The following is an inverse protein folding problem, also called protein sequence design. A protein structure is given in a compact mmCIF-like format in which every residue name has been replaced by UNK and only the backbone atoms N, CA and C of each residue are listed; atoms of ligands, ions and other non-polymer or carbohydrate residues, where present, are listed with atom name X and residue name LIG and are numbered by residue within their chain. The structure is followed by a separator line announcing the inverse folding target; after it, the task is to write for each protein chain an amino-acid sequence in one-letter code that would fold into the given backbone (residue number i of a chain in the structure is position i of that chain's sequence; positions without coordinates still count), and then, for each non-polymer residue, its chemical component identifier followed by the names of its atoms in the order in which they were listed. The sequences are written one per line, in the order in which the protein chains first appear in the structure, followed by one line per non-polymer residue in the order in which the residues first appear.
data_IF_618774309583
#
_entry.id   IF_618774309583
#
_cell.length_a   1.000
_cell.length_b   1.000
_cell.length_c   1.000
_cell.angle_alpha   90.00
_cell.angle_beta   90.00
_cell.angle_gamma   90.00
#
_symmetry.space_group_name_H-M   'P 1'
#
loop_
_entity.id
_entity.type
_entity.pdbx_description
1 polymer ?
#
# COMPACT_ATOMS: atom_id res chain seq x y z
N UNK A 1 -10.89 35.79 -4.21
CA UNK A 1 -10.77 34.67 -5.59
C UNK A 1 -9.15 34.62 -5.60
N UNK A 2 -7.70 35.73 -5.25
CA UNK A 2 -6.64 35.07 -5.31
C UNK A 2 -6.48 34.15 -4.56
N UNK A 3 -6.78 33.84 -2.95
CA UNK A 3 -6.83 33.04 -2.38
C UNK A 3 -6.90 31.45 -2.82
N UNK A 4 -7.36 31.19 -4.10
CA UNK A 4 -7.27 29.83 -4.34
C UNK A 4 -6.11 30.09 -5.85
N UNK A 5 -5.06 30.29 -5.73
CA UNK A 5 -4.03 30.21 -6.67
C UNK A 5 -3.41 29.01 -6.68
N UNK A 6 -3.39 28.07 -5.31
CA UNK A 6 -3.19 26.52 -5.37
C UNK A 6 -3.39 25.81 -6.10
N UNK A 7 -4.88 26.28 -6.65
CA UNK A 7 -5.50 25.32 -7.43
C UNK A 7 -4.82 25.52 -9.16
N UNK A 8 -4.05 26.63 -9.23
CA UNK A 8 -3.95 27.04 -10.55
C UNK A 8 -2.39 26.45 -10.52
N UNK A 9 -1.63 26.54 -9.25
CA UNK A 9 -0.41 25.54 -9.30
C UNK A 9 0.12 24.33 -9.79
N UNK A 10 -1.42 23.91 -8.64
CA UNK A 10 -1.96 22.60 -8.88
C UNK A 10 -1.91 21.92 -10.13
N UNK A 11 -2.66 22.09 -11.14
CA UNK A 11 -3.63 22.49 -12.37
C UNK A 11 -1.94 22.14 -13.12
N UNK A 12 -1.21 23.69 -13.40
CA UNK A 12 -0.03 23.58 -13.95
C UNK A 12 1.35 22.97 -13.70
N UNK A 13 1.27 22.33 -12.61
CA UNK A 13 2.40 20.84 -11.85
C UNK A 13 2.28 19.90 -12.68
N UNK A 14 0.74 19.44 -12.90
CA UNK A 14 0.18 17.92 -13.17
C UNK A 14 0.31 18.32 -14.74
N UNK A 15 -0.28 19.55 -15.45
CA UNK A 15 0.21 19.66 -16.93
C UNK A 15 1.58 19.15 -17.01
N UNK A 16 2.46 19.65 -16.43
CA UNK A 16 4.02 19.61 -16.62
C UNK A 16 4.76 18.56 -16.29
N UNK A 17 3.82 17.65 -15.71
CA UNK A 17 3.86 16.20 -14.95
C UNK A 17 5.14 16.37 -14.19
N UNK A 18 5.21 17.76 -13.15
CA UNK A 18 5.82 17.74 -12.06
C UNK A 18 5.44 17.23 -11.02
N UNK A 19 6.94 16.25 -10.11
CA UNK A 19 6.58 15.55 -9.09
C UNK A 19 4.80 16.03 -8.14
N UNK A 20 4.49 14.83 -8.20
CA UNK A 20 3.16 15.12 -7.45
C UNK A 20 3.09 16.03 -5.87
N UNK A 21 3.98 15.35 -5.48
CA UNK A 21 4.72 15.85 -3.97
C UNK A 21 4.76 17.16 -3.89
N UNK A 22 5.95 17.67 -4.46
CA UNK A 22 6.53 18.44 -4.74
C UNK A 22 5.47 20.23 -5.19
N UNK A 23 4.60 19.58 -6.17
CA UNK A 23 3.81 19.93 -6.58
C UNK A 23 2.37 21.06 -5.54
N UNK A 24 2.22 20.27 -5.11
CA UNK A 24 1.26 19.94 -3.95
C UNK A 24 1.55 20.85 -2.55
N UNK A 25 2.88 20.93 -2.22
CA UNK A 25 3.80 21.20 -1.10
C UNK A 25 3.56 23.06 -1.64
N UNK A 26 3.77 22.94 -2.92
CA UNK A 26 4.34 24.74 -3.74
C UNK A 26 2.87 25.56 -3.29
N UNK A 27 1.93 24.69 -4.03
CA UNK A 27 0.67 25.38 -3.81
C UNK A 27 0.32 25.44 -2.65
N UNK A 28 0.16 24.57 -1.94
CA UNK A 28 -0.09 24.77 -0.29
C UNK A 28 0.54 26.01 0.45
N UNK A 29 1.96 25.88 0.20
CA UNK A 29 2.91 27.43 0.60
C UNK A 29 2.71 28.50 0.22
N UNK A 30 2.12 28.98 -1.30
CA UNK A 30 1.42 29.81 -2.42
C UNK A 30 0.55 30.18 -1.39
N UNK A 31 -0.65 28.91 -1.29
CA UNK A 31 -1.93 29.67 -1.08
C UNK A 31 -2.39 30.05 0.42
N UNK A 32 -1.39 29.59 1.28
CA UNK A 32 -1.10 30.01 2.81
C UNK A 32 -0.69 31.32 3.29
N UNK A 33 0.78 31.71 2.20
CA UNK A 33 0.81 33.04 2.11
C UNK A 33 -0.05 34.23 1.47
N UNK A 34 -0.26 33.80 0.70
CA UNK A 34 -1.94 34.74 -0.12
C UNK A 34 -2.68 35.01 0.84
N UNK A 35 -3.14 33.85 1.83
CA UNK A 35 -3.90 34.10 2.49
C UNK A 35 -3.77 34.89 3.63
N UNK A 36 -2.70 35.42 3.82
CA UNK A 36 -2.23 36.44 4.54
C UNK A 36 -1.07 35.28 6.14
N UNK A 37 -1.12 34.15 6.22
CA UNK A 37 -0.87 33.21 6.67
C UNK A 37 1.11 33.49 6.84
N UNK A 38 1.46 33.58 8.17
CA UNK A 38 3.07 33.58 8.16
C UNK A 38 3.62 32.23 8.08
N UNK A 39 4.84 32.41 7.86
CA UNK A 39 5.74 30.87 7.54
C UNK A 39 5.41 29.66 8.28
N UNK A 40 5.00 30.50 9.48
CA UNK A 40 5.42 29.48 11.16
C UNK A 40 4.02 29.13 11.22
N UNK A 41 3.03 29.64 11.01
CA UNK A 41 1.32 29.31 11.09
C UNK A 41 1.22 28.32 10.15
N UNK A 42 1.76 28.45 8.68
CA UNK A 42 2.04 27.35 7.38
C UNK A 42 2.37 25.90 7.60
N UNK A 43 3.21 26.52 8.01
CA UNK A 43 3.98 25.07 9.46
C UNK A 43 3.43 24.14 10.24
N UNK A 44 2.85 24.75 11.09
CA UNK A 44 2.49 24.62 12.13
C UNK A 44 0.76 23.66 11.61
N UNK A 45 -0.35 24.20 10.60
CA UNK A 45 -0.82 23.83 10.13
C UNK A 45 -0.57 22.60 9.33
N UNK A 46 0.22 22.29 8.06
CA UNK A 46 1.07 21.18 7.38
C UNK A 46 1.37 20.39 8.86
N UNK A 47 2.01 20.49 10.48
CA UNK A 47 2.01 19.50 11.50
C UNK A 47 0.84 19.32 11.59
N UNK A 48 -0.13 19.56 11.63
CA UNK A 48 -1.28 19.40 12.39
C UNK A 48 -2.16 18.75 11.60
N UNK A 49 -1.91 19.05 9.98
CA UNK A 49 -2.91 18.20 9.43
C UNK A 49 -1.89 16.74 9.40
N UNK A 50 -1.21 16.63 9.53
CA UNK A 50 0.04 15.30 8.98
C UNK A 50 -0.25 14.76 10.14
N UNK A 51 -0.26 15.12 11.55
CA UNK A 51 -0.79 14.33 13.15
C UNK A 51 -1.98 14.08 12.76
N UNK A 52 -3.18 14.75 12.35
CA UNK A 52 -4.60 14.74 12.34
C UNK A 52 -4.90 13.30 10.99
N UNK A 53 -3.99 13.42 10.07
CA UNK A 53 -3.92 12.58 8.68
C UNK A 53 -3.21 10.90 9.47
N UNK A 54 -2.61 11.24 10.17
CA UNK A 54 -1.45 10.19 10.94
C UNK A 54 -1.77 8.63 10.13
N UNK A 55 -3.18 7.94 10.07
CA UNK A 55 -3.47 7.15 9.27
C UNK A 55 -3.14 6.97 7.87
N UNK A 56 -2.54 8.11 7.36
CA UNK A 56 -1.87 7.90 6.18
C UNK A 56 -0.70 7.44 6.35
N UNK A 57 0.07 7.82 7.64
CA UNK A 57 1.86 7.70 7.68
C UNK A 57 1.72 6.13 8.16
N UNK A 58 0.96 5.67 9.21
CA UNK A 58 0.91 4.23 9.70
C UNK A 58 1.59 3.29 8.83
N UNK A 59 1.38 3.66 7.38
CA UNK A 59 1.89 2.21 6.41
C UNK A 59 2.94 1.56 6.66
N UNK A 60 3.92 3.24 7.20
CA UNK A 60 5.42 3.36 7.11
C UNK A 60 6.19 2.30 8.51
N UNK A 61 5.18 2.27 9.80
CA UNK A 61 5.40 1.53 10.33
C UNK A 61 5.06 -0.02 10.35
N UNK A 62 4.21 -0.33 9.22
CA UNK A 62 3.95 -2.11 8.98
C UNK A 62 5.29 -2.61 8.17
N UNK A 63 5.83 -2.10 7.29
CA UNK A 63 6.65 -2.47 6.59
C UNK A 63 7.86 -3.09 7.64
N UNK A 64 8.21 -2.25 8.70
CA UNK A 64 9.28 -3.00 9.14
C UNK A 64 8.58 -3.72 10.02
N UNK A 65 7.49 -3.78 10.43
CA UNK A 65 6.78 -4.53 11.26
C UNK A 65 6.68 -5.90 10.33
N UNK A 66 6.84 -6.28 9.10
CA UNK A 66 6.43 -7.45 8.24
C UNK A 66 8.01 -7.65 7.95
N UNK A 67 8.59 -7.13 7.87
CA UNK A 67 10.03 -7.29 7.83
C UNK A 67 10.77 -8.19 8.62
N UNK A 68 10.18 -7.77 10.24
CA UNK A 68 10.45 -8.52 11.13
C UNK A 68 9.79 -9.95 11.14
N UNK A 69 8.72 -10.20 10.97
CA UNK A 69 7.84 -11.14 10.64
C UNK A 69 8.17 -12.47 9.82
N UNK A 70 8.60 -11.77 8.57
CA UNK A 70 9.23 -12.55 7.75
C UNK A 70 10.63 -13.00 7.81
N UNK A 71 11.63 -12.41 8.82
CA UNK A 71 12.62 -12.48 9.20
C UNK A 71 12.42 -14.19 10.36
N UNK A 72 11.16 -13.86 11.21
CA UNK A 72 10.88 -14.91 12.11
C UNK A 72 10.30 -16.10 11.26
N UNK A 73 9.78 -16.31 10.07
CA UNK A 73 9.39 -17.20 9.52
C UNK A 73 8.38 -17.24 8.59
N UNK A 74 7.22 -16.26 9.15
CA UNK A 74 6.25 -15.93 8.48
C UNK A 74 5.88 -16.72 6.79
N UNK A 75 6.84 -16.52 5.98
CA UNK A 75 6.75 -17.13 4.52
C UNK A 75 6.73 -18.57 4.94
N UNK A 76 7.22 -19.12 5.56
CA UNK A 76 8.03 -20.34 5.53
C UNK A 76 6.39 -21.13 6.18
N UNK A 77 5.83 -20.76 7.28
CA UNK A 77 4.94 -21.00 8.05
C UNK A 77 3.44 -20.57 7.16
N UNK A 78 3.49 -20.12 5.92
CA UNK A 78 2.27 -19.29 5.32
C UNK A 78 2.37 -20.40 4.33
N UNK A 79 3.50 -21.23 3.73
CA UNK A 79 3.68 -21.99 2.62
C UNK A 79 3.43 -23.69 3.10
N UNK A 80 3.96 -23.83 4.96
CA UNK A 80 3.58 -25.06 5.58
C UNK A 80 2.06 -25.12 5.62
N UNK A 81 1.49 -24.15 5.75
CA UNK A 81 0.18 -24.14 6.09
C UNK A 81 -0.81 -24.79 4.97
N UNK A 82 0.01 -24.05 3.50
CA UNK A 82 -0.88 -23.92 2.29
C UNK A 82 -0.47 -26.01 2.12
N UNK A 83 0.57 -25.97 1.85
CA UNK A 83 1.39 -27.31 1.66
C UNK A 83 -0.01 -28.89 2.28
N UNK A 84 -0.19 -28.12 3.78
CA UNK A 84 -0.96 -29.09 4.44
C UNK A 84 -2.82 -29.08 4.13
N UNK A 85 -2.77 -28.48 3.09
CA UNK A 85 -4.35 -28.52 2.23
C UNK A 85 -3.92 -29.12 1.36
N UNK A 86 -4.67 -30.66 1.01
CA UNK A 86 -4.92 -31.37 -0.16
C UNK A 86 -5.80 -30.66 -1.25
N UNK A 87 -5.38 -30.63 -2.48
CA UNK A 87 -5.95 -30.03 -3.72
C UNK A 87 -6.06 -28.61 -3.55
N UNK A 88 -5.52 -27.56 -2.89
CA UNK A 88 -5.61 -26.10 -3.04
C UNK A 88 -4.82 -26.21 -4.23
N UNK A 89 -5.55 -25.32 -5.28
CA UNK A 89 -5.17 -24.70 -6.41
C UNK A 89 -4.76 -23.24 -6.59
N UNK A 90 -3.85 -22.91 -6.83
CA UNK A 90 -3.53 -21.82 -7.09
C UNK A 90 -4.75 -20.47 -7.20
N UNK A 91 -5.47 -20.68 -8.35
CA UNK A 91 -6.44 -19.92 -8.47
C UNK A 91 -7.49 -20.12 -7.03
N UNK A 92 -7.81 -21.23 -6.53
CA UNK A 92 -8.43 -21.45 -5.59
C UNK A 92 -7.98 -20.69 -4.19
N UNK A 93 -6.79 -20.27 -4.00
CA UNK A 93 -6.17 -19.73 -3.03
C UNK A 93 -6.45 -18.35 -3.29
N UNK A 94 -6.33 -17.82 -4.53
CA UNK A 94 -6.00 -16.31 -4.77
C UNK A 94 -7.74 -16.02 -4.63
N UNK A 95 -9.41 -16.72 -5.43
CA UNK A 95 -10.31 -16.44 -5.20
C UNK A 95 -10.55 -16.55 -3.01
N UNK A 96 -10.33 -17.50 -2.68
CA UNK A 96 -10.25 -17.08 -0.97
C UNK A 96 -9.48 -16.25 -0.79
N UNK A 97 -8.89 -15.43 -1.31
CA UNK A 97 -7.84 -14.20 -0.79
C UNK A 97 -8.95 -13.08 -0.89
N UNK A 98 -9.41 -12.77 -2.52
CA UNK A 98 -9.96 -11.78 -2.96
C UNK A 98 -11.53 -11.86 -1.97
N UNK A 99 -12.30 -13.28 -1.59
CA UNK A 99 -13.61 -13.06 -1.19
C UNK A 99 -13.02 -12.70 0.60
N UNK A 100 -11.96 -13.08 1.12
CA UNK A 100 -11.58 -12.53 2.55
C UNK A 100 -11.65 -11.24 2.57
N UNK A 101 -10.65 -10.42 1.41
CA UNK A 101 -10.29 -9.10 1.62
C UNK A 101 -11.61 -8.42 1.00
N UNK A 102 -12.94 -8.28 0.44
CA UNK A 102 -13.88 -8.25 0.14
C UNK A 102 -14.83 -7.94 1.30
N UNK A 103 -14.89 -9.62 2.17
CA UNK A 103 -15.63 -9.16 3.36
C UNK A 103 -14.91 -8.52 4.65
N UNK A 104 -13.45 -8.26 4.64
CA UNK A 104 -13.12 -7.49 5.55
C UNK A 104 -13.11 -6.11 5.40
N UNK A 105 -13.04 -5.62 4.31
CA UNK A 105 -13.41 -4.40 3.42
C UNK A 105 -14.61 -4.26 3.81
N UNK A 106 -15.62 -4.54 3.71
CA UNK A 106 -17.03 -4.96 4.37
C UNK A 106 -17.49 -4.00 6.00
N UNK A 107 -16.80 -4.88 6.57
CA UNK A 107 -15.99 -4.18 8.03
C UNK A 107 -15.00 -2.73 7.92
N UNK A 108 -14.87 -2.61 7.13
CA UNK A 108 -13.59 -1.36 7.26
C UNK A 108 -12.51 -2.17 7.57
N UNK A 109 -12.44 -3.58 7.28
CA UNK A 109 -10.97 -3.93 7.74
C UNK A 109 -10.11 -3.82 6.68
N UNK A 110 -9.33 -3.06 6.65
CA UNK A 110 -8.36 -2.82 5.23
C UNK A 110 -7.22 -3.92 5.54
N UNK A 111 -7.33 -5.20 4.83
CA UNK A 111 -5.91 -6.49 4.54
C UNK A 111 -5.08 -5.36 4.23
N UNK A 112 -4.39 -5.87 4.48
CA UNK A 112 -2.68 -5.06 3.88
C UNK A 112 -2.21 -4.61 2.29
N UNK A 113 -1.48 -3.73 2.25
CA UNK A 113 -1.40 -3.24 0.46
C UNK A 113 -0.91 -4.45 -0.18
N UNK A 114 -0.52 -3.79 -1.05
CA UNK A 114 0.20 -4.99 -2.11
C UNK A 114 1.92 -5.31 -2.15
N UNK A 115 2.72 -4.25 -1.28
CA UNK A 115 3.76 -4.10 -0.73
C UNK A 115 3.93 -4.81 0.40
N UNK A 116 2.76 -4.69 0.79
CA UNK A 116 2.69 -5.45 2.25
C UNK A 116 2.14 -6.86 3.25
N UNK A 117 1.52 -7.35 2.03
CA UNK A 117 0.60 -8.72 1.92
C UNK A 117 0.80 -9.34 1.18
N UNK A 118 0.22 -8.49 -0.22
CA UNK A 118 0.19 -9.87 -1.34
C UNK A 118 1.67 -10.28 -1.90
N UNK A 119 2.88 -9.59 -2.23
CA UNK A 119 4.01 -9.55 -2.30
C UNK A 119 5.06 -10.80 -1.37
N UNK A 120 4.36 -10.24 0.28
CA UNK A 120 5.71 -11.33 1.18
C UNK A 120 4.59 -12.38 1.41
N UNK A 121 3.36 -12.84 1.37
CA UNK A 121 3.05 -13.35 1.69
C UNK A 121 1.48 -14.12 0.75
N UNK A 122 1.15 -13.74 0.34
CA UNK A 122 0.00 -14.08 -0.71
C UNK A 122 1.05 -14.77 -2.20
N UNK A 123 2.10 -13.98 -2.58
CA UNK A 123 2.91 -14.71 -3.82
C UNK A 123 3.24 -16.13 -3.27
N UNK A 124 4.36 -16.47 -1.96
CA UNK A 124 4.59 -17.57 -2.08
C UNK A 124 4.20 -18.64 -1.40
N UNK A 125 2.37 -18.09 -1.07
CA UNK A 125 1.43 -18.95 -0.71
C UNK A 125 1.22 -19.76 -2.44
N UNK A 126 0.89 -18.67 -2.98
CA UNK A 126 0.89 -19.47 -4.40
C UNK A 126 1.03 -20.14 -5.17
N UNK A 127 2.33 -19.82 -4.74
CA UNK A 127 3.69 -20.56 -5.57
C UNK A 127 3.51 -21.85 -5.08
N UNK A 128 3.21 -22.22 -3.91
CA UNK A 128 3.41 -23.38 -3.16
C UNK A 128 1.96 -24.45 -3.19
N UNK A 129 0.76 -23.70 -3.67
CA UNK A 129 -0.26 -23.96 -4.06
C UNK A 129 -0.20 -24.47 -5.23
N UNK A 130 0.62 -23.96 -6.36
CA UNK A 130 1.00 -24.74 -7.67
C UNK A 130 1.72 -25.63 -7.94
N UNK A 131 2.85 -25.43 -6.34
CA UNK A 131 3.98 -26.59 -6.33
C UNK A 131 3.25 -28.37 -6.07
N UNK A 132 2.10 -28.01 -5.28
CA UNK A 132 1.27 -29.15 -4.31
C UNK A 132 0.38 -29.78 -5.28
N UNK A 133 -0.25 -29.04 -6.19
CA UNK A 133 -1.17 -29.37 -7.17
C UNK A 133 -0.29 -29.61 -8.70
N UNK A 134 1.11 -29.23 -9.37
CA UNK A 134 1.27 -29.51 -10.30
C UNK A 134 2.78 -30.46 -10.50
N UNK A 135 3.22 -30.04 -9.67
CA UNK A 135 4.94 -30.96 -8.90
C UNK A 135 5.37 -29.40 -9.32
N UNK A 136 7.20 -29.88 -9.29
CA UNK A 136 7.60 -29.10 -9.39
C UNK A 136 7.47 -27.51 -11.00
N UNK A 137 7.55 -26.64 -10.60
CA UNK A 137 6.91 -25.47 -11.31
C UNK A 137 8.38 -25.04 -11.85
N UNK A 138 8.24 -24.70 -13.31
CA UNK A 138 9.06 -24.30 -14.56
C UNK A 138 9.04 -22.48 -14.12
N UNK A 139 10.32 -22.40 -14.12
CA UNK A 139 11.05 -20.49 -13.51
C UNK A 139 9.76 -19.86 -14.82
N UNK A 140 9.42 -20.22 -15.59
CA UNK A 140 8.80 -19.58 -17.14
C UNK A 140 7.33 -19.29 -16.30
N UNK A 141 6.91 -20.36 -15.27
CA UNK A 141 5.53 -20.52 -14.88
C UNK A 141 5.43 -19.80 -13.63
N UNK A 142 7.05 -19.31 -12.75
CA UNK A 142 6.48 -18.45 -11.72
C UNK A 142 6.59 -17.06 -12.02
N UNK A 143 6.87 -16.90 -13.12
CA UNK A 143 6.72 -15.03 -13.38
C UNK A 143 4.80 -14.94 -14.27
N UNK A 144 4.34 -16.38 -14.32
CA UNK A 144 3.05 -16.07 -14.75
C UNK A 144 1.99 -16.05 -13.37
N UNK A 145 2.51 -16.51 -12.27
CA UNK A 145 1.42 -16.64 -11.24
C UNK A 145 1.85 -15.07 -10.27
#
# INVERSE_FOLDING_TARGET
MIKLIGILIVILGFSFKVETLFTILVAGIATGLVSGLNFNEILTILGESFVSNRGVTLFILTLPVIGILERYGLKQRAVTLIKSIKNLTTGSLCTIYVLLRQIAGAFSIRIGGHAQFVRPIVNPMAQAAAEATNGKIEESDEEII
#
